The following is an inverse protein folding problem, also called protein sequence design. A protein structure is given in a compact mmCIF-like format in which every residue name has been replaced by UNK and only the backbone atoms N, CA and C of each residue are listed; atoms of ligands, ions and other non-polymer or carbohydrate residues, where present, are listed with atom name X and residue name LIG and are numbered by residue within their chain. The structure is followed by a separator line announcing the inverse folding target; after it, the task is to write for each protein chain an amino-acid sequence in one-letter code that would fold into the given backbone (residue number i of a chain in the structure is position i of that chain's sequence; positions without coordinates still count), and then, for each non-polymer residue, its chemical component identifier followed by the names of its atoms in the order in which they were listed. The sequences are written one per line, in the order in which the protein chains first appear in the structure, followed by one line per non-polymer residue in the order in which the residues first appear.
data_IF_696176743981
#
_entry.id   IF_696176743981
#
_cell.length_a   1.000
_cell.length_b   1.000
_cell.length_c   1.000
_cell.angle_alpha   90.00
_cell.angle_beta   90.00
_cell.angle_gamma   90.00
#
_symmetry.space_group_name_H-M   'P 1'
#
loop_
_entity.id
_entity.type
_entity.pdbx_description
1 polymer ?
#
# COMPACT_ATOMS: atom_id res chain seq x y z
N UNK A 1 11.11 3.77 6.59
CA UNK A 1 10.78 3.65 5.02
C UNK A 1 12.16 2.33 4.38
N UNK A 2 11.57 1.41 3.91
CA UNK A 2 12.81 0.02 4.03
C UNK A 2 13.64 0.28 3.05
N UNK A 3 14.23 1.12 2.58
CA UNK A 3 15.23 1.46 1.02
C UNK A 3 14.92 0.54 -0.39
N UNK A 4 15.80 0.37 -0.84
CA UNK A 4 15.91 -0.38 -1.90
C UNK A 4 15.64 -1.47 -2.23
N UNK A 5 16.09 -2.49 -0.92
CA UNK A 5 15.45 -3.59 -0.60
C UNK A 5 14.36 -3.91 -0.60
N UNK A 6 13.58 -3.06 0.20
CA UNK A 6 12.02 -3.15 -0.20
C UNK A 6 11.19 -2.94 -1.20
N UNK A 7 11.74 -1.60 -2.26
CA UNK A 7 11.10 -0.90 -2.96
C UNK A 7 11.50 -0.52 -4.39
N UNK A 8 13.01 -1.19 -4.71
CA UNK A 8 13.52 -1.35 -5.70
C UNK A 8 13.39 -2.12 -6.78
N UNK A 9 13.52 -2.42 -6.99
CA UNK A 9 14.24 -3.21 -8.44
C UNK A 9 14.72 -4.40 -7.90
N UNK A 10 13.58 -5.80 -7.80
CA UNK A 10 13.67 -6.68 -6.82
C UNK A 10 13.53 -7.03 -5.50
N UNK A 11 13.12 -5.76 -4.94
CA UNK A 11 12.60 -5.49 -4.08
C UNK A 11 11.33 -6.61 -3.33
N UNK A 12 11.17 -6.42 -1.95
CA UNK A 12 9.99 -7.20 -1.46
C UNK A 12 8.88 -6.97 -2.00
N UNK A 13 8.68 -5.76 -2.36
CA UNK A 13 7.47 -5.13 -2.92
C UNK A 13 7.30 -5.52 -4.32
N UNK A 14 8.41 -5.21 -5.31
CA UNK A 14 8.11 -5.46 -6.38
C UNK A 14 8.15 -6.93 -6.85
N UNK A 15 8.73 -8.03 -6.07
CA UNK A 15 8.35 -8.67 -6.70
C UNK A 15 6.90 -9.29 -6.33
N UNK A 16 5.96 -9.18 -4.91
CA UNK A 16 4.79 -8.75 -4.80
C UNK A 16 4.06 -8.37 -6.25
N UNK A 17 4.49 -7.27 -6.47
CA UNK A 17 3.57 -6.91 -7.85
C UNK A 17 3.84 -8.02 -9.05
N UNK A 18 4.92 -8.00 -9.50
CA UNK A 18 5.53 -9.40 -10.27
C UNK A 18 4.55 -11.00 -10.56
N UNK A 19 4.10 -11.06 -8.96
CA UNK A 19 3.82 -12.45 -8.92
C UNK A 19 2.19 -12.11 -9.01
N UNK A 20 1.75 -11.15 -9.14
CA UNK A 20 0.66 -10.57 -9.03
C UNK A 20 -0.17 -10.06 -10.52
N UNK A 21 0.88 -10.31 -11.27
CA UNK A 21 0.97 -9.72 -13.04
C UNK A 21 0.87 -8.52 -13.05
N UNK A 22 1.07 -7.17 -11.82
CA UNK A 22 1.62 -5.60 -11.76
C UNK A 22 2.75 -5.79 -12.04
N UNK A 23 2.97 -4.57 -12.99
CA UNK A 23 4.44 -4.15 -13.75
C UNK A 23 4.29 -2.62 -13.74
N UNK A 24 5.45 -2.02 -13.21
CA UNK A 24 4.92 -0.07 -13.58
C UNK A 24 6.37 0.62 -12.36
N UNK A 25 6.10 1.71 -12.44
CA UNK A 25 6.82 2.84 -11.71
C UNK A 25 6.07 2.21 -10.26
N UNK A 26 7.02 1.91 -9.57
CA UNK A 26 6.16 2.07 -8.01
C UNK A 26 6.81 3.23 -7.12
N UNK A 27 5.73 3.97 -6.94
CA UNK A 27 5.63 5.35 -6.11
C UNK A 27 5.28 5.07 -4.64
N UNK A 28 6.56 4.63 -3.90
CA UNK A 28 5.93 4.66 -2.13
C UNK A 28 5.64 5.58 -1.73
N UNK A 29 4.68 5.80 -0.93
CA UNK A 29 3.69 7.24 -0.68
C UNK A 29 3.76 6.96 0.80
N UNK A 30 2.83 5.95 1.46
CA UNK A 30 3.92 5.76 3.02
C UNK A 30 3.35 4.41 3.70
N UNK A 31 4.82 4.13 4.52
CA UNK A 31 4.91 2.84 4.94
C UNK A 31 4.47 3.10 6.96
N UNK A 32 3.74 2.25 7.17
CA UNK A 32 3.45 2.15 8.76
C UNK A 32 4.00 1.44 9.45
N UNK A 33 5.10 1.88 10.41
CA UNK A 33 6.01 0.60 10.93
C UNK A 33 5.13 -0.10 11.86
N UNK A 34 5.78 -1.62 12.08
CA UNK A 34 4.95 -2.55 13.14
C UNK A 34 5.01 -1.94 13.63
N UNK A 35 5.26 -1.31 14.66
CA UNK A 35 4.84 -0.83 16.13
C UNK A 35 3.25 -0.39 16.54
N UNK A 36 2.62 -0.69 15.61
CA UNK A 36 1.09 -0.30 15.78
C UNK A 36 0.63 -1.32 15.36
N UNK A 37 0.56 -2.88 15.36
CA UNK A 37 0.71 -4.08 15.33
C UNK A 37 0.18 -5.11 13.91
N UNK A 38 0.52 -3.88 12.90
CA UNK A 38 -0.27 -4.61 11.72
C UNK A 38 0.94 -3.21 10.50
N UNK A 39 1.91 -3.66 10.06
CA UNK A 39 2.64 -3.14 9.21
C UNK A 39 2.07 -2.87 7.61
N UNK A 40 1.48 -1.74 7.52
CA UNK A 40 0.69 -1.62 5.99
C UNK A 40 1.68 -0.90 5.29
N UNK A 41 1.92 -1.05 4.12
CA UNK A 41 2.24 -0.21 3.11
C UNK A 41 1.12 1.06 1.97
N UNK A 42 1.50 1.64 1.87
CA UNK A 42 0.70 2.32 0.60
C UNK A 42 1.55 2.70 -0.34
N UNK A 43 1.30 2.38 -1.43
CA UNK A 43 1.80 2.76 -2.20
C UNK A 43 1.27 2.64 -4.04
N UNK A 44 1.82 3.55 -5.04
CA UNK A 44 1.24 3.81 -6.31
C UNK A 44 1.90 3.34 -7.33
N UNK A 45 0.89 2.25 -8.68
CA UNK A 45 1.59 1.42 -9.71
C UNK A 45 0.36 2.35 -10.47
N UNK A 46 1.01 3.05 -11.72
CA UNK A 46 0.18 3.53 -13.01
C UNK A 46 -0.83 4.64 -12.49
N UNK A 47 -0.92 5.04 -11.59
CA UNK A 47 -1.82 6.12 -11.05
C UNK A 47 -3.15 5.37 -9.60
N UNK A 48 -3.01 4.47 -10.45
CA UNK A 48 -3.60 3.36 -9.24
C UNK A 48 -2.88 3.31 -7.58
N UNK A 49 -3.59 3.55 -6.46
CA UNK A 49 -3.18 3.35 -5.22
C UNK A 49 -3.48 2.04 -4.87
N UNK A 50 -3.07 1.26 -4.28
CA UNK A 50 -2.51 -0.29 -2.92
C UNK A 50 -1.88 -0.36 -1.66
N UNK A 51 -2.39 -0.84 -1.18
CA UNK A 51 -2.13 -1.57 0.03
C UNK A 51 -1.51 -3.06 -0.06
N UNK A 52 -0.05 -2.58 0.73
CA UNK A 52 -0.29 -4.60 0.65
C UNK A 52 0.59 -4.20 2.00
N UNK A 53 -0.05 -5.41 2.68
CA UNK A 53 0.12 -5.54 4.30
C UNK A 53 1.03 -6.88 4.26
N UNK A 54 2.57 -6.72 4.95
CA UNK A 54 3.46 -7.72 5.04
C UNK A 54 3.44 -8.52 5.50
N UNK A 55 2.00 -8.67 6.94
CA UNK A 55 2.61 -10.04 7.91
C UNK A 55 1.34 -10.80 6.93
N UNK A 56 0.19 -10.43 6.30
CA UNK A 56 -0.25 -11.76 5.44
C UNK A 56 0.15 -12.02 4.44
N UNK A 57 1.30 -11.15 3.58
CA UNK A 57 1.07 -11.04 1.92
C UNK A 57 0.03 -10.47 1.17
N UNK A 58 -0.88 -10.10 2.00
CA UNK A 58 -2.25 -9.37 0.98
C UNK A 58 -1.75 -7.96 0.34
N UNK A 59 -2.21 -8.41 -1.10
CA UNK A 59 -1.98 -6.97 -1.53
C UNK A 59 -3.44 -6.61 -2.13
N UNK A 60 -3.98 -5.50 -1.68
CA UNK A 60 -5.33 -4.64 -1.55
C UNK A 60 -5.11 -3.60 -2.91
N UNK A 61 -5.94 -3.46 -3.58
CA UNK A 61 -6.28 -2.27 -5.01
C UNK A 61 -7.36 -0.85 -3.62
N UNK A 62 -7.19 -0.19 -4.23
CA UNK A 62 -8.01 1.00 -3.21
C UNK A 62 -8.85 1.24 -4.81
N UNK A 63 -10.16 1.32 -3.89
CA UNK A 63 -10.72 1.64 -5.08
C UNK A 63 -11.60 2.50 -4.58
N UNK A 64 -11.99 3.38 -2.99
CA UNK A 64 -12.23 4.83 -2.21
C UNK A 64 -11.91 4.86 -1.32
N UNK A 65 -11.52 5.65 -0.98
CA UNK A 65 -11.11 7.29 -1.56
C UNK A 65 -9.97 7.02 -2.69
N UNK A 66 -9.84 7.82 -3.96
CA UNK A 66 -9.11 7.47 -5.44
C UNK A 66 -8.18 8.07 -5.19
N UNK A 67 -8.22 9.47 -4.61
CA UNK A 67 -7.21 10.37 -4.20
C UNK A 67 -6.93 10.37 -2.94
N UNK A 68 -5.21 10.30 -3.05
CA UNK A 68 -3.88 10.04 -2.18
C UNK A 68 -4.37 11.19 -1.00
N UNK A 69 -4.96 12.39 -1.34
CA UNK A 69 -5.15 13.54 -0.01
C UNK A 69 -6.09 13.03 0.82
N UNK A 70 -7.05 12.33 0.48
CA UNK A 70 -8.46 11.83 0.79
C UNK A 70 -7.91 10.89 1.60
N UNK A 71 -6.77 9.61 0.42
CA UNK A 71 -6.88 8.58 1.58
C UNK A 71 -6.03 8.35 2.75
N UNK A 72 -4.81 9.71 2.71
CA UNK A 72 -4.07 9.90 3.62
C UNK A 72 -4.73 10.45 4.56
N UNK A 73 -5.71 11.11 4.75
CA UNK A 73 -6.99 12.08 5.54
C UNK A 73 -7.67 10.69 6.40
N UNK A 74 -8.46 9.86 5.76
CA UNK A 74 -9.10 8.37 6.19
C UNK A 74 -8.27 7.72 6.61
N UNK A 75 -7.11 7.46 6.24
CA UNK A 75 -6.06 6.45 7.44
C UNK A 75 -5.67 7.73 8.54
N UNK A 76 -5.79 8.91 8.54
CA UNK A 76 -5.11 9.72 9.82
C UNK A 76 -6.60 10.20 10.77
N UNK A 77 -7.70 9.77 10.16
CA UNK A 77 -8.79 9.80 10.75
C UNK A 77 -8.62 8.99 12.24
N UNK A 78 -8.72 9.19 13.40
CA UNK A 78 -9.34 8.49 14.63
C UNK A 78 -10.64 7.46 14.77
N UNK A 79 -11.92 8.00 13.91
CA UNK A 79 -13.01 7.47 14.15
C UNK A 79 -12.99 6.23 12.42
N UNK A 80 -12.98 6.13 11.58
CA UNK A 80 -13.00 5.34 10.32
C UNK A 80 -11.33 4.59 10.64
N UNK A 81 -10.52 5.20 10.40
CA UNK A 81 -9.05 4.79 10.27
C UNK A 81 -9.07 4.33 9.09
N UNK A 82 -8.66 2.96 8.95
CA UNK A 82 -8.63 1.91 7.63
C UNK A 82 -9.62 1.22 7.81
N UNK A 83 -10.81 1.31 8.30
CA UNK A 83 -11.97 1.14 8.08
C UNK A 83 -13.21 1.69 6.72
N UNK A 84 -12.21 3.39 6.74
CA UNK A 84 -12.78 3.94 6.12
C UNK A 84 -12.14 4.35 4.84
N UNK A 85 -11.57 3.03 4.13
CA UNK A 85 -10.92 2.22 3.09
C UNK A 85 -11.75 1.55 2.59
N UNK A 86 -12.39 1.77 1.31
CA UNK A 86 -12.56 0.60 0.04
C UNK A 86 -11.62 -0.02 -0.49
N UNK A 87 -11.09 -1.38 -0.03
CA UNK A 87 -10.16 -1.95 -1.02
C UNK A 87 -10.98 -3.28 -1.41
N UNK A 88 -9.50 -3.56 -2.71
CA UNK A 88 -10.29 -5.13 -3.28
C UNK A 88 -9.33 -5.60 -3.20
N UNK A 89 -9.26 -6.95 -3.36
CA UNK A 89 -8.00 -7.75 -3.16
C UNK A 89 -7.75 -7.93 -4.17
N UNK A 90 -6.22 -8.20 -4.80
CA UNK A 90 -5.53 -8.21 -6.09
C UNK A 90 -5.25 -9.47 -6.73
#
# INVERSE_FOLDING_TARGET
MGGDEYWGEGGKVSEVLERRGLSGNIKALFALDAGSGSPYTLFEVGGTSYFFTAADDSLERIQYPEELAEILGTIADPDPGLDGIHTTPV
#
